data_IF_703975105750
#
_entry.id   IF_703975105750
#
_cell.length_a   1.000
_cell.length_b   1.000
_cell.length_c   1.000
_cell.angle_alpha   90.00
_cell.angle_beta   90.00
_cell.angle_gamma   90.00
#
_symmetry.space_group_name_H-M   'P 1'
#
loop_
_entity.id
_entity.type
_entity.pdbx_description
1 polymer ?
#
# COMPACT_ATOMS: atom_id res chain seq x y z
N UNK A 1 -4.77 -3.85 -12.28
CA UNK A 1 -4.29 -3.05 -11.01
C UNK A 1 -4.68 -4.44 -9.71
N UNK A 2 -4.38 -5.49 -10.25
CA UNK A 2 -4.83 -6.77 -9.28
C UNK A 2 -6.72 -6.83 -9.42
N UNK A 3 -7.15 -6.86 -10.36
CA UNK A 3 -8.65 -6.88 -10.33
C UNK A 3 -8.34 -7.41 -12.07
N UNK A 4 -10.00 -7.78 -12.65
CA UNK A 4 -10.65 -8.26 -13.73
C UNK A 4 -10.30 -7.38 -14.99
N UNK A 5 -10.33 -6.01 -14.64
CA UNK A 5 -10.16 -4.99 -15.79
C UNK A 5 -8.73 -3.89 -15.44
N UNK A 6 -8.47 -3.81 -16.94
CA UNK A 6 -6.96 -2.90 -17.21
C UNK A 6 -7.57 -1.44 -16.87
N UNK A 7 -6.53 -0.96 -16.46
CA UNK A 7 -6.46 0.50 -15.74
C UNK A 7 -5.44 1.06 -16.51
N UNK A 8 -5.57 2.74 -16.96
CA UNK A 8 -4.75 2.98 -17.90
C UNK A 8 -4.29 4.50 -16.74
N UNK A 9 -2.86 4.46 -16.93
CA UNK A 9 -2.53 6.13 -15.96
C UNK A 9 -2.02 6.82 -17.13
N UNK A 10 -2.71 7.93 -17.09
CA UNK A 10 -2.35 9.32 -18.23
C UNK A 10 -0.93 9.31 -17.79
N UNK A 11 -0.13 10.42 -18.70
CA UNK A 11 1.03 11.09 -18.51
C UNK A 11 0.84 11.98 -17.73
N UNK A 12 -0.18 13.01 -18.18
CA UNK A 12 -0.99 13.92 -17.88
C UNK A 12 -1.67 13.87 -16.65
N UNK A 13 -1.81 12.51 -15.98
CA UNK A 13 -2.40 12.28 -14.53
C UNK A 13 -1.58 11.86 -13.63
N UNK A 14 0.36 11.76 -13.89
CA UNK A 14 1.41 11.33 -13.48
C UNK A 14 2.07 12.55 -13.19
N UNK A 15 2.41 13.29 -14.20
CA UNK A 15 3.48 14.57 -14.21
C UNK A 15 3.01 15.50 -13.84
N UNK A 16 3.08 16.92 -12.85
CA UNK A 16 3.32 18.37 -12.93
C UNK A 16 3.37 18.80 -14.55
N UNK A 17 3.71 18.42 -15.10
CA UNK A 17 4.06 19.01 -16.68
C UNK A 17 3.44 18.76 -17.87
N UNK A 18 3.55 19.10 -18.57
CA UNK A 18 3.34 18.04 -20.36
C UNK A 18 4.45 17.53 -20.54
N UNK A 19 3.90 16.27 -20.89
CA UNK A 19 5.28 15.68 -21.52
C UNK A 19 5.86 15.68 -22.75
N UNK A 20 6.94 16.07 -23.52
CA UNK A 20 6.95 16.51 -24.70
C UNK A 20 7.84 14.88 -25.37
N UNK A 21 7.15 13.94 -25.99
CA UNK A 21 7.39 12.37 -26.49
C UNK A 21 8.57 13.00 -27.49
N UNK A 22 8.85 13.89 -28.54
CA UNK A 22 9.97 14.31 -29.35
C UNK A 22 11.00 14.48 -28.27
N UNK A 23 11.07 15.09 -26.85
CA UNK A 23 12.29 15.37 -26.92
C UNK A 23 12.98 14.68 -25.06
N UNK A 24 11.87 13.45 -24.71
CA UNK A 24 11.28 13.25 -23.24
C UNK A 24 11.07 11.33 -23.53
N UNK A 25 12.06 10.29 -23.17
CA UNK A 25 11.68 9.34 -22.91
C UNK A 25 10.31 9.37 -22.11
N UNK A 26 9.04 9.12 -21.90
CA UNK A 26 8.22 8.78 -20.95
C UNK A 26 8.86 7.55 -19.62
N UNK A 27 9.51 6.31 -20.32
CA UNK A 27 10.10 5.46 -19.49
C UNK A 27 10.87 6.25 -18.38
N UNK A 28 11.60 7.56 -18.81
CA UNK A 28 12.42 7.88 -17.46
C UNK A 28 11.58 8.05 -16.21
N UNK A 29 10.54 8.22 -16.27
CA UNK A 29 9.58 8.80 -14.93
C UNK A 29 8.64 7.37 -14.57
N UNK A 30 8.15 6.94 -15.54
CA UNK A 30 7.77 5.35 -14.96
C UNK A 30 8.03 4.27 -15.83
N UNK A 31 8.71 3.16 -15.76
CA UNK A 31 8.92 1.83 -16.88
C UNK A 31 8.20 0.95 -15.57
N UNK A 32 8.52 -0.39 -16.99
CA UNK A 32 7.91 -1.30 -16.90
C UNK A 32 8.33 -2.22 -15.85
N UNK A 33 7.86 -2.52 -14.19
CA UNK A 33 8.42 -3.62 -13.13
C UNK A 33 8.18 -2.45 -12.11
N UNK A 34 8.06 -0.76 -12.55
CA UNK A 34 7.73 0.16 -11.24
C UNK A 34 6.61 0.10 -10.71
N UNK A 35 6.35 0.01 -9.53
CA UNK A 35 5.32 0.36 -8.83
C UNK A 35 4.65 2.00 -8.64
N UNK A 36 3.12 1.57 -8.67
CA UNK A 36 2.62 3.56 -8.47
C UNK A 36 1.60 3.46 -7.23
N UNK A 37 1.57 3.96 -6.37
CA UNK A 37 0.15 4.65 -5.67
C UNK A 37 -0.65 5.42 -6.34
N UNK A 38 -1.76 4.75 -7.07
CA UNK A 38 -2.81 5.44 -7.91
C UNK A 38 -4.27 5.32 -7.40
N UNK A 39 -4.68 6.35 -7.67
CA UNK A 39 -6.42 6.65 -7.33
C UNK A 39 -6.99 6.31 -8.71
N UNK A 40 -8.36 5.51 -8.49
CA UNK A 40 -9.49 5.42 -9.86
C UNK A 40 -9.61 6.60 -10.13
N UNK A 41 -9.44 7.47 -10.84
CA UNK A 41 -9.77 9.04 -11.39
C UNK A 41 -11.57 8.97 -11.64
N UNK A 42 -12.26 8.01 -12.53
CA UNK A 42 -12.86 7.41 -13.01
C UNK A 42 -12.95 6.01 -13.56
N UNK A 43 -14.48 5.11 -13.45
CA UNK A 43 -15.02 3.93 -13.74
C UNK A 43 -16.35 4.35 -14.39
N UNK A 44 -16.23 3.15 -15.79
CA UNK A 44 -17.56 3.48 -16.37
C UNK A 44 -17.36 2.17 -16.65
N UNK A 45 -18.57 1.16 -16.57
CA UNK A 45 -18.48 -0.13 -17.10
C UNK A 45 -18.38 -0.38 -18.57
N UNK A 46 -18.30 0.92 -19.18
CA UNK A 46 -17.94 0.13 -21.24
C UNK A 46 -16.87 0.92 -21.33
N UNK A 47 -15.83 1.19 -20.10
CA UNK A 47 -14.38 1.63 -20.29
C UNK A 47 -13.00 1.21 -19.02
N UNK A 48 -12.16 1.18 -19.70
CA UNK A 48 -11.13 0.59 -18.57
C UNK A 48 -11.45 1.79 -17.67
N UNK A 49 -11.14 1.59 -16.79
CA UNK A 49 -10.72 2.76 -15.50
C UNK A 49 -9.40 3.59 -15.63
N UNK A 50 -9.53 4.73 -15.62
CA UNK A 50 -8.51 5.55 -15.28
C UNK A 50 -8.17 6.07 -14.27
N UNK A 51 -6.80 6.12 -14.02
CA UNK A 51 -5.88 6.39 -12.42
C UNK A 51 -5.51 7.87 -12.55
N UNK A 52 -5.42 8.35 -11.38
CA UNK A 52 -4.46 9.78 -10.86
C UNK A 52 -3.46 8.94 -9.77
N UNK A 53 -2.21 9.92 -10.11
CA UNK A 53 -1.04 10.06 -9.46
C UNK A 53 -0.77 11.17 -8.70
N UNK A 54 -1.51 12.39 -9.33
CA UNK A 54 -1.18 13.58 -9.11
C UNK A 54 -1.43 14.01 -7.21
N UNK A 55 -2.56 13.87 -6.54
CA UNK A 55 -2.72 13.73 -5.38
C UNK A 55 -2.08 13.64 -4.13
N UNK A 56 -1.92 14.49 -3.08
CA UNK A 56 -0.47 13.93 -1.94
C UNK A 56 -0.41 12.84 -1.33
N UNK A 57 0.48 12.02 -1.37
CA UNK A 57 0.65 10.73 -1.22
C UNK A 57 0.58 9.36 -2.06
N UNK A 58 0.09 10.25 -3.27
CA UNK A 58 0.47 9.29 -4.51
C UNK A 58 1.48 9.07 -5.37
N UNK A 59 1.75 8.73 -6.18
CA UNK A 59 3.31 8.45 -7.03
C UNK A 59 4.02 7.13 -7.02
N UNK A 60 5.29 7.32 -7.80
CA UNK A 60 6.05 6.35 -8.01
C UNK A 60 6.96 6.22 -6.27
N UNK A 61 6.57 4.68 -6.31
CA UNK A 61 7.37 3.83 -4.85
C UNK A 61 8.52 3.13 -5.01
N UNK A 62 9.59 4.44 -4.59
CA UNK A 62 10.89 4.10 -4.62
C UNK A 62 11.61 3.28 -3.31
N UNK A 63 10.93 3.20 -2.15
CA UNK A 63 11.05 2.54 -1.09
C UNK A 63 10.24 1.72 -0.47
N UNK A 64 10.71 1.01 0.64
CA UNK A 64 9.99 0.23 1.03
C UNK A 64 9.85 -0.99 0.72
N UNK A 65 8.06 -2.10 1.01
CA UNK A 65 8.23 -3.11 0.76
C UNK A 65 6.62 -3.13 0.42
N UNK A 66 6.14 -4.15 -0.54
CA UNK A 66 4.82 -4.13 -0.96
C UNK A 66 4.39 -5.47 -0.79
N UNK A 67 3.22 -6.19 0.28
CA UNK A 67 2.61 -7.15 1.08
C UNK A 67 1.62 -7.06 0.20
N UNK A 68 1.02 -8.59 -0.61
CA UNK A 68 0.18 -8.84 -0.82
C UNK A 68 -1.02 -9.63 -0.29
N UNK A 69 -2.32 -9.43 0.14
CA UNK A 69 -3.11 -10.32 0.93
C UNK A 69 -4.63 -10.68 0.11
N UNK A 70 -5.39 -11.40 0.49
CA UNK A 70 -6.61 -11.60 0.00
C UNK A 70 -7.71 -10.53 0.15
N UNK A 71 -8.04 -9.84 -0.80
CA UNK A 71 -8.97 -8.76 -1.03
C UNK A 71 -10.08 -8.99 0.28
N UNK A 72 -10.62 -10.06 0.42
CA UNK A 72 -11.41 -10.19 1.64
C UNK A 72 -11.24 -9.64 2.56
N UNK A 73 -9.66 -9.97 2.96
CA UNK A 73 -9.23 -9.66 4.75
C UNK A 73 -8.53 -8.22 4.90
N UNK A 74 -9.12 -7.56 3.55
CA UNK A 74 -8.89 -5.96 3.42
C UNK A 74 -9.52 -5.15 4.88
N UNK A 75 -10.93 -5.42 4.78
CA UNK A 75 -11.57 -4.67 5.77
C UNK A 75 -11.22 -4.78 7.26
N UNK A 76 -10.74 -6.08 7.16
CA UNK A 76 -9.78 -6.12 8.66
C UNK A 76 -8.72 -5.99 9.12
N UNK A 77 -8.11 -5.89 7.97
CA UNK A 77 -6.88 -4.88 8.38
C UNK A 77 -6.66 -3.65 8.16
N UNK A 78 -7.95 -2.98 7.80
CA UNK A 78 -8.16 -1.68 8.20
C UNK A 78 -8.57 -1.08 9.85
N UNK A 79 -9.46 -2.48 10.07
CA UNK A 79 -10.09 -2.44 11.35
C UNK A 79 -11.24 -1.48 11.69
N UNK A 80 -12.36 -1.33 12.69
CA UNK A 80 -13.04 -0.34 12.65
C UNK A 80 -12.63 0.76 12.72
N UNK A 81 -13.05 1.69 11.61
CA UNK A 81 -12.64 3.41 11.89
C UNK A 81 -10.97 3.53 11.25
N UNK A 82 -10.82 2.72 10.47
CA UNK A 82 -9.32 2.67 10.68
C UNK A 82 -8.34 2.52 11.55
N UNK A 83 -9.01 1.64 12.78
CA UNK A 83 -8.57 1.61 14.26
C UNK A 83 -6.93 0.28 14.14
N UNK A 84 -6.96 -0.67 13.18
CA UNK A 84 -6.24 -1.44 13.48
C UNK A 84 -4.90 -0.89 11.93
N UNK A 85 -5.10 -0.32 11.43
CA UNK A 85 -3.79 0.29 10.68
C UNK A 85 -3.31 1.64 11.32
N UNK A 86 -4.21 2.13 12.34
CA UNK A 86 -3.54 3.71 12.96
C UNK A 86 -2.95 3.29 13.71
N UNK A 87 -3.22 1.89 14.79
CA UNK A 87 -2.07 1.05 16.07
C UNK A 87 -1.04 0.80 15.16
N UNK A 88 -1.06 -0.04 14.11
CA UNK A 88 0.24 -0.60 13.33
C UNK A 88 1.14 0.62 13.29
N UNK A 89 0.68 1.54 12.43
CA UNK A 89 1.68 3.22 12.36
C UNK A 89 1.93 3.72 13.71
N UNK A 90 0.78 3.36 14.48
CA UNK A 90 1.53 4.09 16.15
C UNK A 90 2.35 3.33 16.69
N UNK A 91 2.86 1.72 16.69
CA UNK A 91 3.61 1.07 17.62
C UNK A 91 5.04 1.00 16.14
N UNK A 92 4.67 1.13 15.29
CA UNK A 92 5.66 0.70 14.29
C UNK A 92 6.30 2.21 13.66
N UNK A 93 5.60 3.12 14.04
CA UNK A 93 6.24 4.57 13.14
C UNK A 93 5.88 4.49 11.79
N UNK A 94 5.95 3.16 10.80
CA UNK A 94 5.60 2.95 9.53
C UNK A 94 5.04 3.94 9.03
N UNK A 95 4.71 4.34 7.67
CA UNK A 95 3.60 4.78 6.45
C UNK A 95 3.21 3.04 6.42
N UNK A 96 2.06 3.51 6.43
CA UNK A 96 1.22 1.63 5.83
C UNK A 96 -0.09 2.90 4.68
N UNK A 97 -0.25 2.37 3.68
CA UNK A 97 -1.07 2.47 2.20
C UNK A 97 -1.92 1.26 1.96
N UNK A 98 -2.95 0.70 2.61
CA UNK A 98 -3.53 -0.03 1.66
C UNK A 98 -4.37 0.03 0.67
N UNK A 99 -4.28 -0.58 -0.49
CA UNK A 99 -5.03 -0.64 -1.99
C UNK A 99 -5.85 -1.34 -1.50
N UNK A 100 -7.26 -1.07 -2.01
CA UNK A 100 -8.29 -1.81 -2.18
C UNK A 100 -7.90 -3.16 -2.91
N UNK A 101 -6.97 -3.23 -4.05
CA UNK A 101 -6.96 -4.47 -4.94
C UNK A 101 -6.31 -5.15 -3.85
N UNK A 102 -6.05 -5.28 -2.50
CA UNK A 102 -5.25 -6.39 -2.02
C UNK A 102 -3.27 -5.67 -1.47
N UNK A 103 -2.82 -4.93 -2.26
CA UNK A 103 -1.89 -4.75 -2.28
C UNK A 103 -1.53 -3.48 -1.11
N UNK A 104 -0.47 -3.99 0.13
CA UNK A 104 -0.12 -3.54 1.46
C UNK A 104 1.26 -2.60 0.91
N UNK A 105 1.33 -1.23 0.77
CA UNK A 105 2.85 -0.59 0.81
C UNK A 105 3.21 -0.09 2.20
N UNK A 106 4.04 -0.34 2.60
CA UNK A 106 4.22 -0.57 3.69
C UNK A 106 6.36 0.38 3.49
N UNK A 107 6.50 1.44 4.54
CA UNK A 107 7.70 2.10 4.46
C UNK A 107 8.29 2.64 5.75
N UNK A 108 8.96 2.40 6.18
CA UNK A 108 9.77 2.43 7.60
C UNK A 108 10.88 3.06 7.64
N UNK A 109 11.50 3.28 8.95
CA UNK A 109 12.95 4.08 9.18
C UNK A 109 13.82 2.89 8.73
N UNK A 110 13.63 1.65 9.09
CA UNK A 110 14.75 0.53 9.20
C UNK A 110 13.72 -1.01 8.10
N UNK A 111 14.33 -1.19 7.72
CA UNK A 111 13.88 -2.68 7.18
C UNK A 111 12.94 -3.52 8.21
N UNK A 112 13.11 -3.76 9.26
CA UNK A 112 12.97 -4.37 10.20
C UNK A 112 12.14 -4.08 10.99
N UNK A 113 11.70 -2.78 10.84
CA UNK A 113 10.25 -2.23 11.11
C UNK A 113 9.38 -2.70 10.00
N UNK A 114 9.63 -2.60 8.45
CA UNK A 114 8.52 -2.63 7.57
C UNK A 114 8.51 -4.07 8.07
N UNK A 115 9.26 -4.88 8.19
CA UNK A 115 9.53 -6.44 8.07
C UNK A 115 8.29 -6.69 9.63
N UNK A 116 8.88 -6.21 10.55
CA UNK A 116 7.30 -6.41 12.06
C UNK A 116 5.89 -6.16 11.16
N UNK A 117 5.78 -4.71 10.48
CA UNK A 117 4.33 -4.59 9.70
C UNK A 117 4.11 -5.79 9.07
N UNK A 118 4.62 -6.35 8.23
CA UNK A 118 3.96 -7.22 7.03
C UNK A 118 4.04 -8.48 7.82
N UNK A 119 4.69 -8.44 8.84
CA UNK A 119 4.56 -10.09 9.65
C UNK A 119 2.92 -9.89 10.72
N UNK A 120 2.80 -8.65 11.27
CA UNK A 120 1.87 -8.26 11.56
C UNK A 120 0.79 -8.54 10.61
N UNK A 121 0.51 -7.75 9.57
CA UNK A 121 -0.38 -8.29 8.40
C UNK A 121 -0.51 -9.42 7.90
N UNK A 122 0.26 -10.04 7.96
CA UNK A 122 0.08 -11.78 7.65
C UNK A 122 -0.39 -12.36 8.55
N UNK A 123 -0.45 -12.11 10.23
CA UNK A 123 -1.08 -13.04 11.22
C UNK A 123 -2.57 -12.52 10.82
N UNK A 124 -2.81 -11.08 10.95
CA UNK A 124 -4.15 -10.19 10.33
C UNK A 124 -4.69 -11.24 9.50
N UNK A 125 -4.50 -11.15 7.94
CA UNK A 125 -4.46 -12.04 7.17
C UNK A 125 -5.53 -13.57 7.74
N UNK A 126 -4.23 -14.32 8.37
CA UNK A 126 -4.77 -15.59 8.91
C UNK A 126 -5.45 -15.79 9.98
N UNK A 127 -5.32 -14.80 10.86
CA UNK A 127 -6.50 -15.03 12.27
C UNK A 127 -7.53 -14.02 12.32
N UNK A 128 -8.19 -13.33 10.69
CA UNK A 128 -9.30 -12.74 10.95
C UNK A 128 -10.69 -13.49 10.98
N UNK A 129 -10.59 -14.10 11.54
CA UNK A 129 -12.18 -14.48 11.98
C UNK A 129 -12.24 -14.77 13.69
N UNK A 130 -11.36 -14.14 14.31
CA UNK A 130 -11.00 -14.62 15.59
C UNK A 130 -11.34 -13.04 16.29
N UNK A 131 -11.29 -13.21 17.43
CA UNK A 131 -11.95 -12.32 18.48
C UNK A 131 -10.54 -11.77 18.93
N UNK A 132 -10.42 -10.27 19.95
CA UNK A 132 -9.57 -10.16 20.51
C UNK A 132 -7.89 -9.91 19.45
N UNK A 133 -8.10 -9.80 18.49
CA UNK A 133 -6.71 -9.73 17.18
C UNK A 133 -6.22 -8.25 17.54
N UNK A 134 -6.49 -7.57 18.20
CA UNK A 134 -5.90 -6.09 18.05
C UNK A 134 -4.84 -6.13 19.10
N UNK A 135 -5.72 -7.32 20.33
CA UNK A 135 -4.80 -6.85 21.49
C UNK A 135 -3.05 -7.99 21.23
N UNK A 136 -3.69 -9.26 20.97
CA UNK A 136 -2.54 -10.25 20.05
C UNK A 136 -1.34 -9.67 19.05
N UNK A 137 -1.69 -8.88 18.61
CA UNK A 137 -1.11 -7.94 17.35
C UNK A 137 -0.27 -6.94 17.48
N UNK A 138 -0.84 -6.49 18.68
CA UNK A 138 -0.15 -5.50 19.41
C UNK A 138 1.19 -5.82 20.56
N UNK A 139 0.92 -6.93 21.18
CA UNK A 139 1.80 -7.70 21.45
C UNK A 139 3.02 -8.74 20.83
N UNK A 140 2.49 -8.82 19.83
CA UNK A 140 3.18 -9.82 18.51
C UNK A 140 4.24 -8.53 17.86
N UNK A 141 3.72 -7.21 17.87
CA UNK A 141 4.80 -6.04 17.51
C UNK A 141 5.95 -5.57 19.01
N UNK A 142 5.21 -5.75 19.94
CA UNK A 142 6.39 -5.21 21.14
C UNK A 142 7.15 -6.26 21.62
N UNK A 143 6.82 -7.58 21.13
CA UNK A 143 8.02 -8.50 21.38
C UNK A 143 9.13 -8.92 19.94
N UNK A 144 8.65 -8.42 19.63
CA UNK A 144 9.23 -8.26 18.07
C UNK A 144 10.55 -7.47 17.92
N UNK A 145 9.95 -5.99 18.73
CA UNK A 145 10.57 -5.24 18.58
C UNK A 145 12.03 -4.78 20.03
N UNK A 146 11.22 -5.46 20.93
CA UNK A 146 12.33 -5.95 22.21
C UNK A 146 13.52 -6.86 21.46
N UNK A 147 13.08 -7.93 20.85
CA UNK A 147 14.40 -8.38 20.24
C UNK A 147 15.46 -8.09 19.41
N UNK A 148 15.05 -7.24 18.85
CA UNK A 148 16.41 -5.77 18.36
C UNK A 148 16.75 -4.47 18.94
N UNK A 149 16.34 -4.72 20.26
CA UNK A 149 17.07 -3.75 21.04
C UNK A 149 18.37 -4.46 22.14
N UNK A 150 18.51 -5.50 21.76
CA UNK A 150 19.59 -6.62 22.49
C UNK A 150 20.44 -6.93 22.05
#
# INVERSE_FOLDING_TARGET
>A
INSPYQAILFASEFLSKPLNPLKEDPRRYLDVGDMVIAKVLSFDRTRNPSLTAKEKGLGKITKGIVVEIDVTKIPRVIGRRGSMVSMLKKETGCEIIVGQNGRIWISGKTREDEMIVMEAIKKIEREAHTSGLTDRVRELILKMKKSQGG
#
